data_IF_151521206667
#
_entry.id   IF_151521206667
#
_cell.length_a   1.000
_cell.length_b   1.000
_cell.length_c   1.000
_cell.angle_alpha   90.00
_cell.angle_beta   90.00
_cell.angle_gamma   90.00
#
_symmetry.space_group_name_H-M   'P 1'
#
loop_
_entity.id
_entity.type
_entity.pdbx_description
1 polymer ?
#
# COMPACT_ATOMS: atom_id res chain seq x y z
N UNK A 1 -1.14 -3.53 -1.95
CA UNK A 1 -0.78 -1.75 -2.11
C UNK A 1 -0.08 -1.22 -0.55
N UNK A 2 -0.89 -1.04 0.43
CA UNK A 2 -1.02 -0.08 1.09
C UNK A 2 0.57 -0.54 1.96
N UNK A 3 0.48 -1.94 1.91
CA UNK A 3 1.97 -2.35 2.43
C UNK A 3 3.45 -1.96 2.02
N UNK A 4 2.99 -1.92 0.27
CA UNK A 4 4.35 -1.73 -0.20
C UNK A 4 4.30 -0.25 -0.18
N UNK A 5 3.23 0.53 -0.26
CA UNK A 5 3.65 2.40 -0.16
C UNK A 5 4.17 2.45 1.15
N UNK A 6 3.96 2.17 2.12
CA UNK A 6 4.41 1.81 3.77
C UNK A 6 6.01 2.43 3.60
N UNK A 7 6.20 0.40 2.90
CA UNK A 7 7.80 0.35 2.84
C UNK A 7 8.08 1.72 1.96
N UNK A 8 8.13 2.40 0.84
CA UNK A 8 8.24 3.20 -0.30
C UNK A 8 8.23 4.35 0.52
N UNK A 9 7.41 5.49 1.65
CA UNK A 9 7.26 6.07 2.40
C UNK A 9 8.45 6.32 3.18
N UNK A 10 8.53 5.26 4.12
CA UNK A 10 8.74 5.02 5.66
C UNK A 10 10.09 4.29 5.64
N UNK A 11 10.85 3.30 4.80
CA UNK A 11 11.70 2.21 5.05
C UNK A 11 13.37 3.20 4.54
N UNK A 12 14.28 2.66 5.23
CA UNK A 12 15.36 3.51 5.62
C UNK A 12 15.96 3.22 3.82
N UNK A 13 16.95 4.13 4.03
CA UNK A 13 17.41 4.53 2.40
C UNK A 13 18.08 3.21 1.80
N UNK A 14 18.66 2.44 2.89
CA UNK A 14 20.02 1.12 3.10
C UNK A 14 18.84 -0.15 2.02
N UNK A 15 17.75 0.11 2.41
CA UNK A 15 16.41 -0.97 2.43
C UNK A 15 15.75 -0.71 1.07
N UNK A 16 15.34 1.03 1.10
CA UNK A 16 14.63 1.42 0.05
C UNK A 16 14.88 0.96 -0.99
N UNK A 17 16.54 1.70 -1.25
CA UNK A 17 17.02 1.77 -2.53
C UNK A 17 16.88 0.51 -3.17
N UNK A 18 17.69 -0.34 -3.27
CA UNK A 18 17.74 -1.72 -3.78
C UNK A 18 16.35 -2.70 -3.81
N UNK A 19 15.09 -1.72 -3.07
CA UNK A 19 13.73 -2.87 -3.35
C UNK A 19 12.96 -1.78 -4.05
N UNK A 20 12.99 -0.46 -4.36
CA UNK A 20 12.05 0.48 -4.54
C UNK A 20 11.39 -0.44 -5.85
N UNK A 21 12.59 -0.60 -6.82
CA UNK A 21 11.26 -0.93 -8.16
C UNK A 21 10.78 -1.85 -8.00
N UNK A 22 11.33 -3.07 -7.03
CA UNK A 22 9.81 -4.35 -7.00
C UNK A 22 9.12 -3.64 -6.09
N UNK A 23 8.65 -3.27 -5.23
CA UNK A 23 7.56 -2.41 -4.56
C UNK A 23 7.11 -2.07 -5.30
N UNK A 24 7.21 -0.87 -5.97
CA UNK A 24 6.90 0.12 -7.51
C UNK A 24 6.01 -0.88 -8.16
N UNK A 25 6.58 -2.11 -9.04
CA UNK A 25 6.22 -3.26 -9.91
C UNK A 25 4.77 -3.71 -8.66
N UNK A 26 5.20 -4.35 -7.40
CA UNK A 26 4.09 -4.75 -6.69
C UNK A 26 2.70 -3.67 -6.95
N UNK A 27 2.88 -2.98 -6.48
CA UNK A 27 2.12 -1.75 -6.52
C UNK A 27 1.44 -1.64 -8.38
N UNK A 28 1.98 -1.79 -8.79
CA UNK A 28 1.54 -1.49 -9.99
C UNK A 28 0.80 -2.66 -10.47
N UNK A 29 1.12 -3.92 -10.27
CA UNK A 29 0.40 -5.25 -10.32
C UNK A 29 -0.79 -5.36 -9.79
N UNK A 30 -0.85 -4.83 -8.22
CA UNK A 30 -2.39 -4.99 -7.83
C UNK A 30 -3.07 -3.68 -7.81
N UNK A 31 -2.54 -2.55 -8.51
CA UNK A 31 -3.82 -1.39 -9.14
C UNK A 31 -4.57 -1.87 -10.36
N UNK A 32 -3.64 -2.25 -11.25
CA UNK A 32 -4.52 -2.92 -12.11
C UNK A 32 -5.22 -4.33 -12.04
N UNK A 33 -5.07 -5.38 -11.28
CA UNK A 33 -5.89 -6.07 -10.99
C UNK A 33 -7.14 -6.03 -10.58
N UNK A 34 -7.14 -4.76 -9.23
CA UNK A 34 -8.06 -3.87 -8.44
C UNK A 34 -9.44 -3.36 -9.58
N UNK A 35 -8.27 -2.58 -11.03
CA UNK A 35 -9.21 -2.06 -11.88
C UNK A 35 -9.91 -2.97 -12.50
N UNK A 36 -8.87 -4.09 -12.89
CA UNK A 36 -9.84 -5.01 -13.59
C UNK A 36 -11.23 -5.75 -13.24
N UNK A 37 -11.11 -6.17 -11.71
CA UNK A 37 -12.18 -6.34 -10.69
C UNK A 37 -13.40 -5.22 -11.07
N UNK A 38 -12.66 -4.32 -10.87
CA UNK A 38 -14.14 -3.17 -10.57
C UNK A 38 -14.48 -3.40 -11.94
N UNK A 39 -13.83 -3.43 -13.00
CA UNK A 39 -14.63 -3.24 -14.02
C UNK A 39 -15.96 -4.40 -14.47
N UNK A 40 -15.49 -5.20 -14.16
CA UNK A 40 -16.13 -6.64 -14.04
C UNK A 40 -17.37 -6.45 -13.32
N UNK A 41 -17.59 -5.61 -11.98
CA UNK A 41 -18.18 -5.98 -11.20
C UNK A 41 -18.54 -4.26 -10.43
N UNK A 42 -19.03 -3.91 -10.80
CA UNK A 42 -19.32 -2.25 -10.59
C UNK A 42 -19.82 -2.44 -9.28
N UNK A 43 -20.65 -3.05 -8.93
CA UNK A 43 -21.65 -3.10 -7.78
C UNK A 43 -20.86 -3.30 -6.58
N UNK A 44 -19.43 -4.00 -6.78
CA UNK A 44 -18.40 -4.17 -5.52
C UNK A 44 -17.84 -2.44 -4.94
N UNK A 45 -18.38 -1.54 -5.62
CA UNK A 45 -18.13 -0.08 -4.60
C UNK A 45 -18.72 0.29 -3.19
N UNK A 46 -19.55 -0.34 -3.31
CA UNK A 46 -20.59 0.11 -1.71
C UNK A 46 -19.56 -0.48 -0.67
N UNK A 47 -19.36 0.59 0.05
CA UNK A 47 -18.55 0.67 1.22
C UNK A 47 -16.86 0.42 1.16
N UNK A 48 -16.22 0.66 0.21
CA UNK A 48 -14.76 1.39 -0.22
C UNK A 48 -13.88 1.93 1.52
N UNK A 49 -14.86 2.20 2.04
CA UNK A 49 -14.04 3.19 3.39
C UNK A 49 -13.38 2.48 3.98
N UNK A 50 -14.71 0.99 4.50
CA UNK A 50 -14.51 0.43 5.68
C UNK A 50 -13.32 -0.72 4.69
N UNK A 51 -13.40 -1.21 3.67
CA UNK A 51 -12.41 -2.06 3.12
C UNK A 51 -10.98 -1.71 3.25
N UNK A 52 -10.76 -0.37 2.79
CA UNK A 52 -9.39 0.64 3.38
C UNK A 52 -9.07 0.38 4.50
N UNK A 53 -9.78 0.57 5.59
CA UNK A 53 -9.57 0.55 6.86
C UNK A 53 -9.07 -1.04 7.30
N UNK A 54 -9.61 -1.51 7.09
CA UNK A 54 -9.29 -3.26 7.02
C UNK A 54 -8.22 -3.70 6.65
N UNK A 55 -8.41 -3.40 5.60
CA UNK A 55 -7.01 -3.71 4.22
C UNK A 55 -5.52 -2.79 4.85
N UNK A 56 -5.99 -1.48 5.17
CA UNK A 56 -4.88 -0.85 5.67
C UNK A 56 -4.60 -1.44 7.17
N UNK A 57 -4.92 -2.02 7.92
CA UNK A 57 -4.85 -2.41 9.50
C UNK A 57 -4.02 -3.98 8.95
N UNK A 58 -4.24 -4.54 8.58
CA UNK A 58 -3.36 -5.72 7.92
C UNK A 58 -2.04 -5.66 7.08
N UNK A 59 -2.12 -4.54 6.40
CA UNK A 59 -0.89 -4.23 5.71
C UNK A 59 0.01 -3.60 7.15
N UNK A 60 -0.45 -2.92 7.61
CA UNK A 60 0.26 -1.97 8.91
C UNK A 60 0.89 -3.71 9.56
N UNK A 61 0.13 -4.28 10.13
CA UNK A 61 0.49 -5.71 10.59
C UNK A 61 1.32 -6.09 10.26
N UNK A 62 1.62 -6.60 8.84
CA UNK A 62 2.63 -7.48 8.00
C UNK A 62 3.87 -6.30 8.05
N UNK A 63 3.67 -5.56 7.85
CA UNK A 63 4.71 -4.23 7.46
C UNK A 63 5.66 -4.50 9.24
N UNK A 64 4.87 -4.41 10.13
CA UNK A 64 5.54 -4.95 11.51
C UNK A 64 6.24 -5.90 11.85
N UNK A 65 5.92 -7.11 11.22
CA UNK A 65 6.31 -8.13 11.25
C UNK A 65 7.05 -8.16 10.26
N UNK A 66 7.25 -8.14 8.81
CA UNK A 66 8.07 -8.36 7.97
C UNK A 66 9.51 -7.39 7.38
N UNK A 67 9.20 -6.08 8.49
CA UNK A 67 10.09 -5.08 8.71
C UNK A 67 11.05 -4.85 10.15
N UNK A 68 10.67 -6.12 11.49
CA UNK A 68 10.89 -5.50 12.67
C UNK A 68 12.69 -5.15 12.55
N UNK A 69 13.28 -5.88 11.63
CA UNK A 69 14.67 -5.52 11.54
C UNK A 69 15.02 -4.40 10.82
N UNK A 70 13.98 -3.69 10.40
CA UNK A 70 14.21 -2.67 9.80
C UNK A 70 14.59 -1.11 10.72
N UNK A 71 15.11 -1.19 12.06
CA UNK A 71 15.15 -0.32 12.88
C UNK A 71 14.57 0.47 13.35
N UNK A 72 14.58 1.79 13.84
CA UNK A 72 13.28 2.61 14.62
C UNK A 72 12.77 3.40 13.21
N UNK A 73 11.66 2.05 12.49
CA UNK A 73 10.79 3.19 11.71
C UNK A 73 9.53 3.35 12.47
N UNK A 74 9.18 4.57 12.38
CA UNK A 74 7.87 4.64 13.21
C UNK A 74 6.57 4.46 11.99
N UNK A 75 6.41 3.86 11.60
CA UNK A 75 4.71 3.36 10.95
C UNK A 75 3.03 4.44 11.51
N UNK A 76 2.84 4.76 10.81
CA UNK A 76 1.34 5.82 10.71
C UNK A 76 0.17 4.52 11.30
N UNK A 77 -0.05 4.80 12.31
CA UNK A 77 -1.31 3.95 13.09
C UNK A 77 -2.60 4.21 12.33
N UNK A 78 -2.72 5.07 11.37
CA UNK A 78 -3.61 5.46 10.56
C UNK A 78 -3.63 5.32 9.10
N UNK A 79 -4.33 5.33 7.49
CA UNK A 79 -3.84 5.21 6.18
C UNK A 79 -3.41 6.67 6.46
N UNK A 80 -2.44 7.00 5.46
CA UNK A 80 -2.29 8.29 5.12
C UNK A 80 -2.94 8.81 4.00
N UNK A 81 -2.87 7.65 3.37
CA UNK A 81 -3.52 7.63 2.19
C UNK A 81 -5.29 7.54 1.56
N UNK A 82 -6.09 8.33 0.86
CA UNK A 82 -7.37 7.58 0.72
C UNK A 82 -7.01 6.66 -0.52
N UNK A 83 -8.80 6.34 -0.62
CA UNK A 83 -8.51 4.92 -1.38
C UNK A 83 -8.61 5.32 -2.80
N UNK A 84 -8.85 6.84 -3.28
CA UNK A 84 -8.21 7.52 -4.60
C UNK A 84 -6.77 7.56 -4.75
N UNK A 85 -5.78 7.83 -4.14
CA UNK A 85 -4.63 7.88 -3.80
C UNK A 85 -3.81 6.09 -4.16
N UNK A 86 -4.36 5.11 -3.57
CA UNK A 86 -3.99 3.52 -3.15
C UNK A 86 -4.20 3.15 -4.75
N UNK A 87 -5.47 4.01 -5.54
CA UNK A 87 -5.68 3.43 -6.63
C UNK A 87 -4.84 4.24 -7.76
N UNK A 88 -4.96 5.45 -7.31
CA UNK A 88 -4.13 6.39 -8.76
C UNK A 88 -2.39 5.45 -9.23
N UNK A 89 -2.43 5.08 -10.52
CA UNK A 89 -1.07 4.89 -10.71
C UNK A 89 0.24 6.23 -11.01
N UNK A 90 -0.27 7.09 -10.62
CA UNK A 90 0.34 8.29 -10.90
C UNK A 90 0.96 8.63 -9.17
N UNK A 91 -0.07 8.11 -8.70
CA UNK A 91 0.22 8.41 -7.00
C UNK A 91 1.60 7.56 -6.25
N UNK A 92 2.47 7.97 -6.43
CA UNK A 92 3.37 7.26 -5.28
C UNK A 92 3.66 8.52 -4.11
N UNK A 93 4.11 7.80 -3.04
CA UNK A 93 4.27 8.72 -1.57
C UNK A 93 6.20 9.41 -1.41
N UNK A 94 6.30 10.67 -1.24
CA UNK A 94 7.69 11.08 -1.34
C UNK A 94 8.17 10.14 0.08
#
# INVERSE_FOLDING_TARGET
IAEHLLKLAYAPDVILRPNQRGWRLSVNHARREIAALLEENASAARDRDKALISAYRQALGNVREECEDFGPVIWPTTCPWTIEQLLDETFWPE
#
